data_IF_333909266481
#
_entry.id   IF_333909266481
#
_cell.length_a   1.000
_cell.length_b   1.000
_cell.length_c   1.000
_cell.angle_alpha   90.00
_cell.angle_beta   90.00
_cell.angle_gamma   90.00
#
_symmetry.space_group_name_H-M   'P 1'
#
loop_
_entity.id
_entity.type
_entity.pdbx_description
1 polymer ?
#
# COMPACT_ATOMS: atom_id res chain seq x y z
N UNK A 1 -13.26 8.54 20.86
CA UNK A 1 -12.31 9.56 20.61
C UNK A 1 -12.67 10.28 19.66
N UNK A 2 -12.33 11.48 20.25
CA UNK A 2 -13.10 13.57 19.11
C UNK A 2 -12.40 13.34 17.95
N UNK A 3 -12.90 12.63 16.92
CA UNK A 3 -11.82 13.14 15.61
C UNK A 3 -12.05 14.53 15.20
N UNK A 4 -12.97 15.47 15.73
CA UNK A 4 -13.08 16.74 15.42
C UNK A 4 -11.58 17.85 15.99
N UNK A 5 -11.06 17.35 17.03
CA UNK A 5 -9.89 17.95 17.32
C UNK A 5 -8.67 16.90 17.30
N UNK A 6 -8.57 15.97 16.55
CA UNK A 6 -7.31 16.08 16.04
C UNK A 6 -6.89 15.89 14.16
N UNK A 7 -5.98 16.41 13.91
CA UNK A 7 -5.50 16.72 12.64
C UNK A 7 -4.84 15.87 12.05
N UNK A 8 -5.21 14.90 11.02
CA UNK A 8 -4.63 13.79 9.92
C UNK A 8 -4.77 14.27 8.96
N UNK A 9 -4.29 15.72 8.10
CA UNK A 9 -3.96 16.35 7.45
C UNK A 9 -2.29 16.81 7.93
N UNK A 10 -0.98 16.12 7.38
CA UNK A 10 -0.30 16.46 7.45
C UNK A 10 0.82 16.64 6.17
N UNK A 11 1.50 17.95 7.25
CA UNK A 11 2.12 18.41 5.81
C UNK A 11 4.11 18.49 6.13
N UNK A 12 4.63 17.89 5.51
CA UNK A 12 6.01 17.60 5.56
C UNK A 12 7.23 19.05 4.86
N UNK A 13 8.30 18.83 5.30
CA UNK A 13 8.63 19.81 4.26
C UNK A 13 10.69 19.23 4.80
N UNK A 14 11.62 19.48 3.66
CA UNK A 14 12.90 19.24 4.14
C UNK A 14 12.83 20.72 4.65
N UNK A 15 14.21 20.63 6.33
CA UNK A 15 14.66 21.76 6.21
C UNK A 15 15.83 21.02 7.34
N UNK A 16 17.16 21.79 6.80
CA UNK A 16 18.52 21.39 6.76
C UNK A 16 18.43 20.00 6.75
N UNK A 17 18.00 19.17 5.27
CA UNK A 17 18.78 18.36 5.06
C UNK A 17 17.91 16.88 6.01
N UNK A 18 16.88 17.51 7.13
CA UNK A 18 16.10 16.50 7.85
C UNK A 18 14.76 16.78 7.45
N UNK A 19 13.35 15.62 7.29
CA UNK A 19 12.14 15.73 6.69
C UNK A 19 11.57 16.33 8.11
N UNK A 20 10.97 17.38 8.02
CA UNK A 20 10.44 17.54 9.36
C UNK A 20 8.40 17.73 8.97
N UNK A 21 7.91 18.13 10.02
CA UNK A 21 6.39 18.79 9.84
C UNK A 21 5.97 19.96 10.10
N UNK A 22 5.73 20.59 9.24
CA UNK A 22 5.27 22.09 9.45
C UNK A 22 3.73 22.26 8.97
N UNK A 23 3.45 23.25 10.03
CA UNK A 23 1.81 24.00 9.96
C UNK A 23 1.86 24.56 8.92
N UNK A 24 0.74 24.92 8.09
CA UNK A 24 0.21 25.61 7.34
C UNK A 24 -1.40 25.95 7.62
N UNK A 25 -1.42 26.80 6.71
CA UNK A 25 -3.05 27.27 6.43
C UNK A 25 -3.80 26.54 5.64
N UNK A 26 -4.91 26.88 6.39
CA UNK A 26 -6.24 25.74 5.81
C UNK A 26 -7.08 26.56 4.40
N UNK A 27 -7.26 25.71 3.67
CA UNK A 27 -7.27 26.17 2.47
C UNK A 27 -8.79 24.64 2.45
N UNK A 28 -9.81 25.64 1.47
CA UNK A 28 -10.87 24.59 1.10
C UNK A 28 -10.48 22.87 0.89
N UNK A 29 -9.45 22.62 -0.16
CA UNK A 29 -8.65 21.67 -0.31
C UNK A 29 -8.34 20.55 1.25
N UNK A 30 -7.67 21.54 1.96
CA UNK A 30 -6.78 20.68 3.22
C UNK A 30 -8.27 20.46 4.16
N UNK A 31 -9.12 21.52 4.29
CA UNK A 31 -10.55 21.25 4.36
C UNK A 31 -11.04 20.11 4.31
N UNK A 32 -11.41 19.24 2.91
CA UNK A 32 -12.67 18.72 2.18
C UNK A 32 -11.32 17.45 2.43
N UNK A 33 -9.91 16.92 2.48
CA UNK A 33 -8.97 16.25 3.22
C UNK A 33 -9.26 16.05 4.16
N UNK A 34 -9.25 17.04 5.08
CA UNK A 34 -9.27 16.78 6.75
C UNK A 34 -10.87 15.69 6.97
N UNK A 35 -11.85 16.29 6.70
CA UNK A 35 -13.74 15.74 6.44
C UNK A 35 -13.41 14.25 5.75
N UNK A 36 -12.64 14.28 5.13
CA UNK A 36 -12.86 13.26 4.52
C UNK A 36 -11.85 12.06 5.45
N UNK A 37 -11.04 12.41 5.42
CA UNK A 37 -10.34 11.11 6.48
C UNK A 37 -11.25 11.24 7.83
N UNK A 38 -12.01 12.02 8.44
CA UNK A 38 -13.17 12.23 9.62
C UNK A 38 -13.87 10.88 9.58
N UNK A 39 -14.65 10.94 7.84
CA UNK A 39 -15.30 10.10 7.71
C UNK A 39 -14.95 8.45 7.79
N UNK A 40 -13.69 8.66 7.01
CA UNK A 40 -13.36 6.94 7.21
C UNK A 40 -12.84 6.95 8.18
N UNK A 41 -12.05 7.89 9.39
CA UNK A 41 -11.49 7.13 10.35
C UNK A 41 -13.19 7.13 11.61
N UNK A 42 -14.07 7.62 11.02
CA UNK A 42 -15.30 7.61 11.63
C UNK A 42 -16.08 6.23 11.51
N UNK A 43 -15.85 5.81 10.31
CA UNK A 43 -16.48 4.42 9.83
C UNK A 43 -15.41 3.43 9.90
N UNK A 44 -14.06 3.62 10.23
CA UNK A 44 -12.85 2.50 11.01
C UNK A 44 -13.08 2.18 12.56
N UNK A 45 -13.64 3.17 13.17
CA UNK A 45 -14.05 2.72 14.93
C UNK A 45 -15.49 2.30 14.74
N UNK A 46 -15.88 1.81 13.61
CA UNK A 46 -17.15 0.83 14.04
C UNK A 46 -16.76 -0.18 13.85
N UNK A 47 -15.77 -0.45 13.09
CA UNK A 47 -15.47 -2.04 13.03
C UNK A 47 -13.94 -2.64 13.96
N UNK A 48 -13.58 -3.96 13.60
CA UNK A 48 -13.09 -4.67 14.39
C UNK A 48 -11.56 -5.05 13.35
N UNK A 49 -10.47 -4.17 13.51
CA UNK A 49 -9.25 -5.12 12.48
C UNK A 49 -8.49 -5.91 13.64
N UNK A 50 -8.03 -6.84 13.17
CA UNK A 50 -7.24 -7.88 14.10
C UNK A 50 -6.52 -8.83 13.42
N UNK A 51 -4.74 -9.04 14.06
CA UNK A 51 -4.30 -10.06 13.30
C UNK A 51 -4.42 -11.72 13.95
N UNK A 52 -5.05 -12.67 13.21
CA UNK A 52 -4.51 -13.44 13.75
C UNK A 52 -3.68 -15.02 13.50
N UNK A 53 -2.96 -14.92 14.79
CA UNK A 53 -1.67 -15.64 14.07
C UNK A 53 -1.75 -16.46 15.65
N UNK A 54 -1.01 -16.95 15.91
CA UNK A 54 -0.54 -18.07 16.76
C UNK A 54 0.23 -17.42 17.61
N UNK A 55 0.42 -17.07 19.08
CA UNK A 55 0.96 -16.91 19.36
C UNK A 55 2.66 -17.28 19.56
N UNK A 56 3.22 -18.39 19.38
CA UNK A 56 4.32 -18.42 19.16
C UNK A 56 5.01 -17.72 17.57
N UNK A 57 4.07 -17.33 16.42
CA UNK A 57 4.20 -16.48 15.63
C UNK A 57 4.25 -14.91 15.62
N UNK A 58 3.04 -14.73 17.10
CA UNK A 58 2.94 -13.60 17.31
C UNK A 58 5.07 -13.00 17.87
N UNK A 59 5.43 -13.79 18.51
CA UNK A 59 6.82 -13.89 19.10
C UNK A 59 7.90 -13.63 18.08
N UNK A 60 7.62 -14.68 17.27
CA UNK A 60 8.53 -14.74 16.08
C UNK A 60 8.61 -13.34 15.13
N UNK A 61 7.44 -12.60 14.87
CA UNK A 61 7.30 -11.27 14.69
C UNK A 61 7.39 -10.41 15.36
N UNK A 62 7.42 -10.21 16.44
CA UNK A 62 8.01 -9.34 17.30
C UNK A 62 9.29 -9.24 17.45
N UNK A 63 10.15 -10.24 17.43
CA UNK A 63 11.60 -10.34 17.23
C UNK A 63 12.41 -10.21 15.97
N UNK A 64 11.35 -9.75 15.07
CA UNK A 64 12.03 -9.79 13.82
C UNK A 64 11.67 -8.51 13.44
N UNK A 65 10.56 -7.71 14.21
CA UNK A 65 10.60 -6.04 13.97
C UNK A 65 11.19 -5.58 14.74
N UNK A 66 11.58 -5.86 16.10
CA UNK A 66 12.96 -5.51 16.55
C UNK A 66 14.15 -5.27 16.59
N UNK A 67 14.72 -6.52 15.35
CA UNK A 67 15.85 -6.64 14.37
C UNK A 67 15.46 -5.29 13.48
N UNK A 68 14.66 -4.92 12.67
CA UNK A 68 14.48 -4.26 11.56
C UNK A 68 14.30 -2.93 12.07
N UNK A 69 15.48 -2.11 11.97
CA UNK A 69 15.35 -0.78 12.30
C UNK A 69 14.36 -0.01 11.71
N UNK A 70 14.02 -0.08 10.68
CA UNK A 70 13.33 0.58 9.29
C UNK A 70 12.04 0.07 9.60
N UNK A 71 11.21 -0.77 10.07
CA UNK A 71 9.87 -0.86 10.53
C UNK A 71 9.85 -1.14 11.75
N UNK A 72 8.79 -0.34 11.55
CA UNK A 72 7.89 0.11 13.25
C UNK A 72 7.26 -1.24 13.90
N UNK A 73 6.83 -1.12 15.25
CA UNK A 73 6.32 -2.36 15.59
C UNK A 73 4.85 -2.47 15.55
N UNK A 74 4.25 -3.64 15.46
CA UNK A 74 2.86 -3.43 15.19
C UNK A 74 2.00 -3.63 16.22
N UNK A 75 1.46 -1.73 16.92
CA UNK A 75 0.54 -1.43 17.31
C UNK A 75 -0.74 -1.57 17.26
N UNK A 76 -1.74 -2.40 17.18
CA UNK A 76 -3.16 -2.76 17.00
C UNK A 76 -3.49 -1.65 17.70
N UNK A 77 -3.47 -0.15 18.35
CA UNK A 77 -4.13 0.64 18.86
C UNK A 77 -4.26 1.57 17.83
N UNK A 78 -3.28 1.49 16.43
CA UNK A 78 -2.66 2.81 15.28
C UNK A 78 -4.22 1.95 14.44
N UNK A 79 -5.39 2.66 14.79
CA UNK A 79 -6.69 1.65 13.78
C UNK A 79 -6.92 2.94 12.86
N UNK A 80 -6.32 4.10 13.07
CA UNK A 80 -6.81 5.09 12.10
C UNK A 80 -5.94 5.72 10.92
N UNK A 81 -6.12 6.54 10.10
CA UNK A 81 -5.25 6.80 8.96
C UNK A 81 -4.84 8.55 9.42
N UNK A 82 -3.47 8.86 8.80
CA UNK A 82 -3.52 10.17 8.35
C UNK A 82 -3.05 10.37 6.71
N UNK A 83 -2.99 11.37 6.48
CA UNK A 83 -2.95 11.74 5.47
C UNK A 83 -1.35 12.51 5.21
N UNK A 84 -0.53 12.35 4.42
CA UNK A 84 0.64 13.43 4.59
C UNK A 84 1.36 13.58 3.42
N UNK A 85 1.16 14.48 2.96
CA UNK A 85 1.93 15.37 2.14
C UNK A 85 3.95 15.97 2.21
N UNK A 86 4.17 15.79 1.14
CA UNK A 86 5.36 16.27 1.44
C UNK A 86 6.03 17.66 0.96
N UNK A 87 7.38 17.54 0.55
CA UNK A 87 8.31 18.84 0.03
C UNK A 87 7.34 19.91 0.30
N UNK A 88 6.47 20.30 1.12
CA UNK A 88 5.83 21.59 1.13
C UNK A 88 4.41 21.80 0.50
N UNK A 89 4.20 20.62 -0.29
CA UNK A 89 3.51 21.18 -1.36
C UNK A 89 2.22 19.81 -0.82
N UNK A 90 0.96 20.00 -1.50
CA UNK A 90 -0.62 19.34 -0.73
C UNK A 90 -0.22 18.81 -2.33
N UNK A 91 0.46 18.86 -3.39
CA UNK A 91 0.51 18.35 -4.46
C UNK A 91 1.29 17.18 -4.28
N UNK A 92 1.82 16.93 -3.74
CA UNK A 92 3.36 16.16 -3.50
C UNK A 92 2.85 15.08 -2.13
N UNK A 93 3.26 13.70 -2.60
CA UNK A 93 3.50 12.81 -1.64
C UNK A 93 1.70 12.98 -1.20
N UNK A 94 0.98 12.71 0.12
CA UNK A 94 -0.58 12.96 0.58
C UNK A 94 -1.01 11.39 0.32
N UNK A 95 0.15 10.13 0.75
CA UNK A 95 -0.37 8.75 1.24
C UNK A 95 -0.79 8.71 2.63
N UNK A 96 -1.61 7.81 2.73
CA UNK A 96 -2.09 7.26 3.90
C UNK A 96 -1.26 6.50 5.10
N UNK A 97 -1.00 6.61 6.23
CA UNK A 97 -0.04 6.38 7.53
C UNK A 97 -1.03 5.90 8.17
N UNK A 98 -0.11 5.51 9.24
CA UNK A 98 -0.45 5.16 10.74
C UNK A 98 -1.24 3.47 10.71
N UNK A 99 -2.16 2.81 9.60
CA UNK A 99 -2.60 2.17 10.36
C UNK A 99 -2.28 0.61 10.67
N UNK A 100 -2.12 0.23 11.91
CA UNK A 100 -0.98 -0.81 12.19
C UNK A 100 -0.51 -1.79 11.10
N UNK A 101 -2.10 -2.47 10.44
CA UNK A 101 -1.83 -3.32 9.04
C UNK A 101 -0.89 -2.91 8.21
N UNK A 102 -0.29 -1.57 7.83
CA UNK A 102 0.76 -1.39 6.98
C UNK A 102 2.08 -1.99 7.19
N UNK A 103 2.38 -2.04 8.58
CA UNK A 103 3.70 -2.57 9.10
C UNK A 103 3.87 -4.61 9.48
N UNK A 104 2.33 -4.68 8.93
CA UNK A 104 2.63 -6.36 9.06
C UNK A 104 3.11 -6.37 7.57
N UNK A 105 4.05 -7.75 7.83
CA UNK A 105 5.05 -8.03 6.48
C UNK A 105 3.73 -9.18 5.94
N UNK A 106 4.39 -9.10 4.20
CA UNK A 106 3.45 -9.28 3.44
C UNK A 106 2.97 -10.75 3.61
N UNK A 107 3.35 -11.71 4.03
CA UNK A 107 3.35 -12.97 4.64
C UNK A 107 2.81 -13.52 5.88
N UNK A 108 2.29 -11.95 6.71
CA UNK A 108 1.53 -12.40 7.33
C UNK A 108 0.23 -11.79 6.80
N UNK A 109 -0.13 -11.03 6.43
CA UNK A 109 -1.27 -9.80 5.42
C UNK A 109 -2.47 -10.97 5.50
N UNK A 110 -2.48 -11.93 4.82
CA UNK A 110 -3.32 -13.05 5.13
C UNK A 110 -4.24 -13.37 6.79
N UNK A 111 -3.67 -13.37 7.50
CA UNK A 111 -4.08 -13.11 8.74
C UNK A 111 -4.44 -12.46 9.43
N UNK A 112 -4.64 -11.12 8.97
CA UNK A 112 -5.58 -9.53 9.08
C UNK A 112 -7.38 -10.23 9.07
N UNK A 113 -7.90 -10.12 9.79
CA UNK A 113 -9.13 -10.05 9.62
C UNK A 113 -9.84 -8.48 9.96
N UNK A 114 -11.35 -8.04 9.18
CA UNK A 114 -12.32 -7.17 9.89
C UNK A 114 -13.51 -7.96 10.04
N UNK A 115 -13.73 -7.74 11.50
CA UNK A 115 -15.09 -7.87 12.29
C UNK A 115 -15.01 -9.56 12.05
N UNK A 116 -14.04 -10.08 12.70
CA UNK A 116 -14.00 -11.55 12.30
C UNK A 116 -13.97 -12.11 11.24
N UNK A 117 -14.01 -11.43 10.03
CA UNK A 117 -14.23 -12.35 8.80
C UNK A 117 -12.53 -11.75 8.20
N UNK A 118 -12.41 -12.98 7.01
CA UNK A 118 -11.34 -13.23 6.47
C UNK A 118 -11.25 -12.22 5.78
N UNK A 119 -10.04 -11.68 5.30
CA UNK A 119 -9.69 -10.89 4.24
C UNK A 119 -8.88 -11.10 3.31
N UNK A 120 -8.65 -10.34 1.84
CA UNK A 120 -8.30 -11.14 0.80
C UNK A 120 -7.59 -9.31 0.32
N UNK A 121 -6.11 -9.49 0.38
CA UNK A 121 -5.75 -8.52 -0.65
C UNK A 121 -5.23 -8.37 -2.11
N UNK A 122 -5.97 -7.06 -2.70
CA UNK A 122 -6.05 -6.70 -4.05
C UNK A 122 -4.87 -5.21 -4.17
N UNK A 123 -3.92 -5.83 -5.46
CA UNK A 123 -2.73 -5.00 -5.40
C UNK A 123 -3.36 -4.35 -7.31
N UNK A 124 -3.04 -2.75 -7.84
CA UNK A 124 -2.84 -2.74 -9.00
C UNK A 124 -1.60 -3.14 -9.18
N UNK A 125 -2.00 -3.96 -10.70
CA UNK A 125 -0.60 -4.32 -11.22
C UNK A 125 0.50 -3.19 -12.55
N UNK A 126 1.75 -2.97 -11.55
CA UNK A 126 2.44 -2.17 -12.68
C UNK A 126 1.67 -0.52 -12.11
N UNK A 127 1.39 -0.57 -11.13
CA UNK A 127 0.90 1.07 -11.26
C UNK A 127 1.63 1.85 -11.71
N UNK A 128 2.89 2.24 -10.95
CA UNK A 128 3.78 3.26 -11.88
C UNK A 128 4.32 3.26 -12.95
N UNK A 129 4.41 2.29 -13.53
CA UNK A 129 4.46 2.52 -15.27
C UNK A 129 3.55 2.74 -15.80
N UNK A 130 1.83 2.21 -15.38
CA UNK A 130 0.83 2.46 -15.99
C UNK A 130 0.84 3.85 -16.18
N UNK A 131 0.97 4.47 -14.82
CA UNK A 131 0.37 6.16 -14.16
C UNK A 131 1.33 7.12 -15.13
N UNK A 132 2.91 6.43 -15.56
CA UNK A 132 3.80 7.27 -16.41
C UNK A 132 3.60 7.82 -17.49
N UNK A 133 2.66 6.20 -18.04
CA UNK A 133 2.89 5.99 -19.79
C UNK A 133 1.02 6.59 -19.93
N UNK A 134 0.42 6.34 -19.22
CA UNK A 134 -0.92 7.35 -19.52
C UNK A 134 -0.88 9.23 -19.29
N UNK A 135 0.29 9.32 -18.52
CA UNK A 135 0.35 10.85 -18.54
C UNK A 135 1.17 10.99 -19.33
N UNK A 136 1.70 10.40 -19.98
CA UNK A 136 2.06 11.07 -21.32
C UNK A 136 1.30 10.70 -22.68
N UNK A 137 -0.08 10.46 -22.43
CA UNK A 137 -0.85 10.02 -23.40
C UNK A 137 -0.35 8.23 -24.44
N UNK A 138 0.30 7.95 -23.75
CA UNK A 138 1.00 6.71 -24.29
C UNK A 138 0.77 5.39 -24.09
N UNK A 139 -0.13 4.52 -24.60
CA UNK A 139 -0.15 3.17 -24.20
C UNK A 139 1.34 2.33 -24.12
N UNK A 140 1.51 1.58 -22.75
CA UNK A 140 2.48 0.81 -22.24
C UNK A 140 2.78 -0.80 -22.91
N UNK A 141 1.31 -1.08 -23.94
CA UNK A 141 1.16 -2.39 -24.25
C UNK A 141 1.08 -3.22 -23.00
N UNK A 142 1.16 -4.55 -23.75
CA UNK A 142 0.60 -5.89 -22.95
C UNK A 142 1.92 -6.50 -22.08
N UNK A 143 3.18 -6.35 -22.61
CA UNK A 143 3.72 -6.78 -22.13
C UNK A 143 4.13 -6.48 -20.42
N UNK A 144 4.90 -7.54 -19.47
CA UNK A 144 5.37 -6.71 -18.46
C UNK A 144 6.63 -5.70 -18.15
N UNK A 145 6.13 -4.49 -17.82
CA UNK A 145 6.74 -3.44 -17.94
C UNK A 145 8.60 -3.20 -17.23
N UNK A 146 8.48 -4.72 -16.39
CA UNK A 146 10.10 -4.80 -16.00
C UNK A 146 10.23 -5.58 -16.64
N UNK A 147 9.70 -6.83 -16.84
CA UNK A 147 10.27 -7.83 -17.81
C UNK A 147 10.66 -7.60 -19.26
N UNK A 148 10.37 -6.27 -19.94
CA UNK A 148 10.79 -6.18 -20.88
C UNK A 148 12.18 -5.76 -20.83
N UNK A 149 12.92 -5.22 -20.52
CA UNK A 149 14.27 -4.87 -19.55
C UNK A 149 15.69 -6.03 -19.78
N UNK A 150 14.70 -7.08 -19.24
CA UNK A 150 15.78 -8.12 -19.22
C UNK A 150 15.24 -9.16 -19.68
N UNK A 151 14.45 -9.92 -20.69
CA UNK A 151 13.96 -10.66 -21.02
C UNK A 151 12.94 -11.23 -19.51
N UNK A 152 12.67 -10.86 -18.96
CA UNK A 152 12.04 -11.57 -18.02
C UNK A 152 12.89 -12.25 -16.69
N UNK A 153 14.31 -11.80 -16.87
CA UNK A 153 14.84 -12.63 -16.10
C UNK A 153 15.25 -10.65 -14.87
N UNK A 154 15.15 -11.36 -13.44
CA UNK A 154 15.60 -10.58 -12.53
C UNK A 154 14.30 -9.47 -12.46
N UNK A 155 13.43 -9.29 -12.58
CA UNK A 155 11.85 -8.88 -12.84
C UNK A 155 12.07 -7.72 -11.21
N UNK A 156 12.68 -8.20 -10.48
CA UNK A 156 12.06 -7.41 -9.04
C UNK A 156 13.61 -6.47 -9.33
N UNK A 157 14.67 -6.64 -9.61
CA UNK A 157 15.86 -5.84 -9.62
C UNK A 157 15.68 -4.61 -10.82
N UNK A 158 15.05 -5.11 -11.48
CA UNK A 158 14.52 -3.95 -12.74
C UNK A 158 13.56 -2.85 -12.12
N UNK A 159 12.46 -3.19 -11.02
CA UNK A 159 11.42 -3.08 -10.61
C UNK A 159 11.92 -2.15 -9.57
N UNK A 160 12.84 -2.11 -9.19
CA UNK A 160 14.15 -1.43 -7.71
C UNK A 160 14.34 -0.20 -8.48
N UNK A 161 15.01 -0.67 -9.67
CA UNK A 161 15.94 0.30 -10.46
C UNK A 161 15.03 1.33 -11.07
N UNK A 162 13.93 0.89 -11.96
CA UNK A 162 12.69 1.50 -12.24
C UNK A 162 12.49 2.74 -11.32
N UNK A 163 12.01 2.38 -10.29
CA UNK A 163 11.23 3.37 -9.17
C UNK A 163 12.32 3.93 -8.57
N UNK A 164 13.63 3.40 -8.47
CA UNK A 164 14.71 5.02 -7.68
C UNK A 164 15.06 5.67 -8.86
N UNK A 165 15.05 5.34 -10.32
CA UNK A 165 15.34 6.31 -11.03
C UNK A 165 13.63 7.47 -11.62
N UNK A 166 12.23 6.93 -11.20
CA UNK A 166 11.38 8.19 -10.82
C UNK A 166 11.63 8.38 -9.50
N UNK A 167 12.31 8.31 -8.62
CA UNK A 167 11.87 8.90 -7.32
C UNK A 167 13.20 9.93 -7.28
N UNK A 168 14.63 9.84 -8.52
CA UNK A 168 15.50 10.67 -8.28
C UNK A 168 15.48 11.98 -9.10
N UNK A 169 15.91 13.09 -8.44
CA UNK A 169 15.90 14.50 -8.75
C UNK A 169 16.54 14.71 -9.77
N UNK A 170 17.69 13.75 -9.72
CA UNK A 170 18.79 13.92 -10.86
C UNK A 170 19.53 12.40 -10.95
N UNK A 171 20.33 12.58 -12.38
CA UNK A 171 21.01 11.21 -12.93
C UNK A 171 21.25 10.17 -12.20
N UNK A 172 21.48 9.64 -11.43
CA UNK A 172 22.02 8.47 -10.20
C UNK A 172 22.74 7.90 -11.11
N UNK A 173 24.26 8.41 -10.69
CA UNK A 173 25.56 7.62 -11.24
C UNK A 173 26.29 6.20 -10.56
N UNK A 174 26.06 6.62 -9.24
CA UNK A 174 26.32 5.18 -8.40
C UNK A 174 24.58 3.93 -8.28
N UNK A 175 24.51 2.71 -8.10
CA UNK A 175 23.46 2.06 -7.63
C UNK A 175 22.86 2.06 -6.66
N UNK A 176 21.82 2.58 -6.28
CA UNK A 176 21.04 2.43 -4.85
C UNK A 176 21.45 1.35 -3.92
N UNK A 177 21.68 1.59 -2.69
CA UNK A 177 22.34 0.73 -1.66
C UNK A 177 21.48 -0.38 -1.43
N UNK A 178 20.05 -0.29 -1.63
CA UNK A 178 19.00 -1.08 -1.89
C UNK A 178 18.87 -2.13 -2.85
N UNK A 179 19.92 -2.10 -3.65
CA UNK A 179 19.48 -2.53 -4.95
C UNK A 179 20.95 -3.52 -5.41
N UNK A 180 20.33 -4.92 -5.43
CA UNK A 180 21.35 -5.87 -4.55
C UNK A 180 21.93 -6.29 -6.46
N UNK A 181 22.85 -5.48 -6.84
CA UNK A 181 23.15 -4.95 -8.41
C UNK A 181 24.17 -6.44 -8.91
N UNK A 182 24.46 -7.22 -7.54
CA UNK A 182 25.74 -8.06 -7.94
C UNK A 182 24.82 -9.34 -8.43
N UNK A 183 23.60 -9.64 -8.14
CA UNK A 183 22.89 -10.51 -8.82
C UNK A 183 22.47 -11.08 -10.47
N UNK A 184 22.70 -9.58 -11.13
CA UNK A 184 23.16 -9.57 -12.82
C UNK A 184 24.05 -9.24 -12.60
N UNK A 185 24.27 -10.24 -14.24
CA UNK A 185 25.73 -9.75 -14.61
C UNK A 185 25.77 -8.30 -15.80
N UNK A 186 25.36 -7.17 -15.21
CA UNK A 186 25.39 -6.16 -15.94
C UNK A 186 25.66 -5.11 -14.93
N UNK A 187 26.40 -3.93 -15.49
CA UNK A 187 26.73 -3.00 -15.00
C UNK A 187 25.68 -2.02 -14.21
N UNK A 188 25.35 -1.26 -13.37
CA UNK A 188 24.18 0.09 -13.05
C UNK A 188 23.83 0.89 -13.89
N UNK A 189 25.11 1.22 -14.36
CA UNK A 189 25.35 2.04 -15.50
C UNK A 189 24.08 1.04 -16.93
N UNK A 190 24.62 0.39 -17.33
CA UNK A 190 23.77 -0.80 -18.25
C UNK A 190 22.25 -0.87 -17.81
N UNK A 191 22.39 -1.40 -17.13
CA UNK A 191 20.79 -1.32 -16.41
C UNK A 191 19.81 -0.42 -16.43
N UNK A 192 20.61 1.15 -16.11
CA UNK A 192 19.67 2.65 -16.55
C UNK A 192 19.57 2.66 -17.93
N UNK A 193 20.64 2.38 -18.53
CA UNK A 193 20.38 2.85 -20.63
C UNK A 193 19.38 2.11 -20.93
N UNK A 194 19.03 0.22 -20.14
CA UNK A 194 18.53 -0.80 -21.14
C UNK A 194 16.86 -0.40 -20.33
N UNK A 195 16.68 0.24 -19.03
CA UNK A 195 15.40 0.48 -18.53
C UNK A 195 15.06 1.96 -19.72
N UNK A 196 15.99 3.20 -19.76
CA UNK A 196 15.44 4.10 -20.67
C UNK A 196 14.92 3.75 -22.27
N UNK A 197 15.58 2.66 -22.48
CA UNK A 197 15.86 2.33 -24.13
C UNK A 197 14.51 1.54 -24.27
N UNK A 198 14.33 1.07 -23.49
CA UNK A 198 12.58 -0.25 -23.20
C UNK A 198 11.76 0.92 -22.61
N UNK A 199 11.94 1.58 -22.26
CA UNK A 199 10.72 2.71 -21.62
C UNK A 199 11.30 4.33 -22.58
N UNK A 200 11.12 4.44 -23.75
CA UNK A 200 11.83 5.39 -24.41
C UNK A 200 10.28 6.28 -24.49
N UNK A 201 9.39 6.08 -24.51
CA UNK A 201 8.10 7.37 -24.27
C UNK A 201 8.35 7.85 -23.23
N UNK A 202 8.65 7.15 -22.10
CA UNK A 202 8.17 8.13 -21.09
C UNK A 202 9.96 8.44 -20.22
N UNK A 203 10.78 8.32 -21.33
CA UNK A 203 12.38 8.51 -20.94
C UNK A 203 12.59 9.65 -19.84
N UNK A 204 12.12 10.50 -20.67
CA UNK A 204 11.87 12.26 -19.87
C UNK A 204 11.47 12.37 -18.58
N UNK A 205 10.70 11.53 -17.93
CA UNK A 205 9.97 11.62 -16.69
C UNK A 205 10.82 11.08 -15.95
N UNK A 206 11.80 10.34 -16.41
CA UNK A 206 13.14 9.56 -15.01
C UNK A 206 13.98 10.57 -14.26
N UNK A 207 14.57 11.05 -13.26
CA UNK A 207 15.51 11.60 -13.12
C UNK A 207 14.77 13.05 -12.96
N UNK A 208 13.36 13.01 -12.70
CA UNK A 208 13.10 14.28 -12.18
C UNK A 208 11.47 14.80 -11.34
N UNK A 209 12.64 13.75 -10.30
CA UNK A 209 11.49 13.61 -9.07
C UNK A 209 10.31 13.66 -9.21
N UNK A 210 10.06 13.22 -9.64
CA UNK A 210 8.28 12.65 -10.60
C UNK A 210 7.59 11.62 -9.63
N UNK A 211 8.38 10.94 -8.74
CA UNK A 211 7.54 9.92 -7.62
C UNK A 211 6.92 10.68 -6.72
N UNK A 212 7.18 11.70 -6.15
CA UNK A 212 6.36 12.43 -5.35
C UNK A 212 5.03 12.96 -6.05
N UNK A 213 4.86 13.74 -7.23
CA UNK A 213 3.89 13.54 -8.04
C UNK A 213 3.01 12.46 -8.11
N UNK A 214 3.94 11.28 -8.88
CA UNK A 214 2.85 10.03 -8.87
C UNK A 214 2.49 9.56 -7.82
N UNK A 215 3.01 9.97 -6.29
CA UNK A 215 2.79 9.38 -5.24
C UNK A 215 1.07 10.32 -4.88
N UNK A 216 0.87 11.51 -5.11
CA UNK A 216 -0.25 12.21 -5.04
C UNK A 216 -1.09 11.72 -5.91
N UNK A 217 -0.78 11.39 -6.97
CA UNK A 217 -1.89 10.46 -7.98
C UNK A 217 -2.36 9.63 -7.53
N UNK A 218 -1.65 8.78 -7.51
CA UNK A 218 -2.25 7.50 -6.24
C UNK A 218 -2.53 7.74 -5.02
N UNK A 219 -2.26 8.34 -4.11
CA UNK A 219 -2.88 8.95 -3.42
C UNK A 219 -4.92 9.42 -3.53
N UNK A 220 -4.63 10.10 -4.63
CA UNK A 220 -6.31 10.36 -5.14
C UNK A 220 -7.18 9.58 -5.20
N UNK A 221 -5.97 8.43 -5.84
CA UNK A 221 -7.31 7.21 -6.33
C UNK A 221 -7.43 6.19 -5.14
N UNK A 222 -6.64 6.09 -4.10
CA UNK A 222 -7.00 5.48 -2.84
C UNK A 222 -7.67 6.19 -2.23
N UNK A 223 -7.74 7.82 -1.57
CA UNK A 223 -9.10 8.20 -1.42
C UNK A 223 -10.29 8.15 -1.90
N UNK A 224 -10.43 7.75 -2.80
CA UNK A 224 -11.45 7.52 -3.52
C UNK A 224 -12.24 6.42 -3.71
N UNK A 225 -11.41 5.35 -3.53
CA UNK A 225 -12.08 4.07 -2.88
C UNK A 225 -11.80 4.09 -1.38
N UNK A 226 -10.95 4.43 -0.54
CA UNK A 226 -11.49 5.09 0.93
C UNK A 226 -13.32 5.31 1.10
N UNK A 227 -13.57 6.39 0.18
CA UNK A 227 -14.69 7.05 0.59
C UNK A 227 -15.82 6.05 -0.16
N UNK A 228 -15.81 5.59 -1.29
CA UNK A 228 -16.36 4.02 -1.70
C UNK A 228 -16.75 3.54 -0.91
N UNK A 229 -15.55 2.56 0.00
CA UNK A 229 -16.01 1.65 0.94
C UNK A 229 -16.29 2.23 1.96
N UNK A 230 -16.61 3.21 2.76
CA UNK A 230 -16.86 4.15 3.96
C UNK A 230 -18.50 4.18 3.71
N UNK A 231 -18.62 4.89 1.83
CA UNK A 231 -20.52 4.29 1.79
C UNK A 231 -20.60 3.53 1.81
N UNK A 232 -20.22 2.40 2.16
CA UNK A 232 -21.61 0.69 1.65
C UNK A 232 -20.56 0.63 2.93
N UNK A 233 -20.22 0.98 4.24
CA UNK A 233 -19.48 0.34 5.48
C UNK A 233 -18.80 -0.98 5.07
N UNK A 234 -18.33 -1.31 4.33
CA UNK A 234 -17.56 -2.29 3.80
C UNK A 234 -15.51 -1.58 4.29
N UNK A 235 -15.31 -1.39 5.02
CA UNK A 235 -14.31 -0.99 5.34
C UNK A 235 -12.99 -1.89 4.62
N UNK A 236 -12.07 -1.09 3.76
CA UNK A 236 -11.05 -1.39 3.30
C UNK A 236 -9.52 -0.77 3.67
N UNK A 237 -8.77 -1.52 3.58
CA UNK A 237 -7.83 -1.14 4.61
C UNK A 237 -6.39 -0.77 3.63
N UNK A 238 -6.09 0.56 3.67
CA UNK A 238 -4.83 0.55 2.44
C UNK A 238 -3.37 0.53 3.04
N UNK A 239 -2.91 -0.29 1.75
CA UNK A 239 -1.56 -0.81 2.16
C UNK A 239 -0.44 -0.12 0.84
N UNK A 240 -0.22 1.19 0.77
CA UNK A 240 -0.07 2.23 -0.29
C UNK A 240 -0.82 1.64 -1.30
N UNK A 241 -0.62 1.05 -2.31
CA UNK A 241 -1.29 1.26 -3.82
C UNK A 241 -2.41 0.02 -3.63
N UNK A 242 -1.84 -0.74 -2.68
CA UNK A 242 -2.95 -2.10 -2.42
C UNK A 242 -4.00 -2.14 -1.42
N UNK A 243 -5.11 -3.04 -1.26
CA UNK A 243 -6.21 -2.64 -0.18
C UNK A 243 -6.81 -4.07 0.12
N UNK A 244 -6.62 -4.50 1.47
CA UNK A 244 -6.93 -5.35 2.63
C UNK A 244 -8.56 -5.05 2.48
N UNK A 245 -9.71 -5.87 2.37
CA UNK A 245 -10.62 -6.11 2.63
C UNK A 245 -11.15 -7.56 2.81
N UNK A 246 -12.54 -7.48 3.35
CA UNK A 246 -13.31 -8.81 3.38
C UNK A 246 -13.51 -9.36 1.95
N UNK A 247 -13.35 -10.66 2.37
CA UNK A 247 -13.21 -11.74 1.05
C UNK A 247 -14.76 -11.30 0.57
N UNK A 248 -16.00 -11.66 1.17
CA UNK A 248 -17.57 -11.61 0.90
C UNK A 248 -17.49 -10.43 -0.08
N UNK A 249 -16.55 -9.19 -0.62
CA UNK A 249 -16.36 -8.14 -1.07
C UNK A 249 -15.59 -8.18 -1.98
N UNK A 250 -14.62 -9.06 -2.03
CA UNK A 250 -13.64 -8.81 -2.62
C UNK A 250 -13.62 -8.61 -4.18
N UNK A 251 -14.96 -8.93 -5.21
CA UNK A 251 -15.47 -8.82 -6.51
C UNK A 251 -15.20 -7.35 -6.51
N UNK A 252 -15.81 -6.44 -5.44
CA UNK A 252 -16.61 -5.06 -5.16
C UNK A 252 -15.48 -4.33 -5.09
N UNK A 253 -14.27 -4.78 -4.43
CA UNK A 253 -13.09 -4.17 -4.25
C UNK A 253 -12.43 -3.70 -5.66
N UNK A 254 -12.43 -5.01 -6.55
CA UNK A 254 -11.74 -5.05 -7.76
C UNK A 254 -12.31 -3.93 -8.55
N UNK A 255 -13.27 -3.92 -8.53
CA UNK A 255 -14.33 -3.30 -9.47
C UNK A 255 -14.05 -1.51 -9.38
N UNK A 256 -13.89 -1.17 -8.17
CA UNK A 256 -13.92 0.10 -7.56
C UNK A 256 -12.64 0.20 -7.60
N UNK A 257 -11.47 -0.78 -7.51
CA UNK A 257 -10.04 -0.60 -8.20
C UNK A 257 -10.17 0.48 -9.75
N UNK A 258 -10.85 -0.58 -9.98
CA UNK A 258 -10.04 0.24 -11.72
C UNK A 258 -11.15 0.90 -12.13
N UNK A 259 -12.40 1.49 -11.65
CA UNK A 259 -13.28 2.64 -11.42
C UNK A 259 -12.39 3.81 -11.35
N UNK A 260 -11.79 3.78 -10.26
CA UNK A 260 -11.15 4.54 -9.72
C UNK A 260 -9.77 5.26 -10.05
N UNK A 261 -9.27 4.00 -10.59
CA UNK A 261 -8.01 4.56 -11.40
C UNK A 261 -8.19 4.87 -13.24
N UNK A 262 -9.56 4.41 -13.68
CA UNK A 262 -10.81 4.24 -14.99
C UNK A 262 -10.93 6.43 -14.95
N UNK A 263 -11.34 6.68 -13.87
CA UNK A 263 -11.57 7.67 -13.47
C UNK A 263 -10.85 8.98 -13.69
N UNK A 264 -9.20 8.71 -13.06
CA UNK A 264 -8.16 9.34 -13.13
C UNK A 264 -7.21 9.31 -13.95
N UNK A 265 -7.39 8.34 -14.91
CA UNK A 265 -6.68 8.03 -16.06
C UNK A 265 -6.69 8.30 -17.73
N UNK A 266 -8.41 7.90 -17.62
CA UNK A 266 -9.33 6.84 -18.70
C UNK A 266 -8.71 5.95 -19.37
N UNK A 267 -7.80 4.92 -18.52
CA UNK A 267 -7.65 4.21 -19.00
C UNK A 267 -7.79 2.96 -18.47
N UNK A 268 -7.74 1.72 -18.54
CA UNK A 268 -7.58 0.37 -17.97
C UNK A 268 -6.67 -0.39 -16.76
N UNK A 269 -6.45 -0.49 -16.11
CA UNK A 269 -5.16 -1.22 -15.38
C UNK A 269 -5.93 -2.60 -14.79
N UNK A 270 -4.75 -3.50 -15.16
CA UNK A 270 -4.53 -4.90 -14.28
C UNK A 270 -4.47 -4.42 -12.84
N UNK A 271 -5.52 -5.39 -12.19
CA UNK A 271 -5.78 -5.78 -10.80
C UNK A 271 -5.52 -7.24 -10.52
N UNK A 272 -4.96 -7.22 -9.56
CA UNK A 272 -4.55 -8.58 -8.95
C UNK A 272 -4.88 -8.78 -7.70
N UNK A 273 -5.46 -9.84 -7.02
CA UNK A 273 -5.60 -10.60 -5.63
C UNK A 273 -3.91 -11.21 -5.36
N UNK A 274 -3.39 -11.09 -4.36
CA UNK A 274 -2.39 -11.69 -3.84
C UNK A 274 -2.05 -12.63 -3.04
N UNK A 275 -3.19 -12.61 -2.64
CA UNK A 275 -3.42 -14.03 -1.77
C UNK A 275 -4.76 -14.01 -0.74
N UNK A 276 -5.49 -15.40 -1.49
CA UNK A 276 -7.00 -15.44 -0.90
C UNK A 276 -6.32 -16.54 0.25
N UNK A 277 -6.60 -16.80 1.56
CA UNK A 277 -6.65 -17.86 2.50
C UNK A 277 -8.14 -18.10 2.41
N UNK A 278 -8.28 -19.62 2.40
CA UNK A 278 -9.32 -20.16 2.90
C UNK A 278 -9.57 -20.02 4.05
N UNK A 279 -10.28 -19.65 5.05
CA UNK A 279 -10.84 -19.81 6.28
C UNK A 279 -10.51 -20.97 7.02
N UNK A 280 -9.68 -21.23 8.22
CA UNK A 280 -9.32 -22.59 8.79
C UNK A 280 -10.32 -22.85 8.48
N UNK A 281 -11.07 -24.25 8.65
CA UNK A 281 -12.23 -25.09 8.26
C UNK A 281 -12.51 -25.41 9.81
N UNK A 282 -13.08 -24.97 10.67
CA UNK A 282 -13.62 -25.23 12.23
C UNK A 282 -14.01 -26.38 12.69
N UNK A 283 -14.72 -27.35 11.21
CA UNK A 283 -14.98 -28.97 11.40
C UNK A 283 -14.64 -29.22 10.31
N UNK A 284 -14.71 -30.68 10.46
CA UNK A 284 -14.11 -31.77 9.60
C UNK A 284 -15.41 -31.94 8.65
N UNK A 285 -15.02 -32.66 7.58
CA UNK A 285 -16.71 -32.71 6.37
C UNK A 285 -17.66 -33.99 6.98
N UNK A 286 -17.35 -34.49 7.88
CA UNK A 286 -18.53 -34.89 9.05
C UNK A 286 -19.02 -34.11 10.10
N UNK A 287 -18.73 -32.94 10.57
CA UNK A 287 -19.43 -32.08 11.08
C UNK A 287 -18.66 -32.21 13.11
N UNK A 288 -17.43 -32.29 12.33
CA UNK A 288 -17.20 -32.78 13.88
C UNK A 288 -15.73 -31.54 14.27
N UNK A 289 -15.84 -31.12 14.92
CA UNK A 289 -14.84 -29.87 15.36
C UNK A 289 -13.37 -30.39 15.30
N UNK A 290 -12.64 -29.32 14.51
CA UNK A 290 -11.16 -29.85 14.38
C UNK A 290 -10.55 -29.48 15.89
N UNK A 291 -9.89 -30.25 15.92
CA UNK A 291 -8.98 -30.38 17.54
C UNK A 291 -7.75 -29.72 17.10
N UNK A 292 -7.31 -28.82 15.95
CA UNK A 292 -5.79 -28.71 15.75
C UNK A 292 -6.00 -27.16 16.39
N UNK A 293 -4.61 -26.93 17.06
CA UNK A 293 -4.51 -26.07 17.78
C UNK A 293 -4.75 -24.27 17.55
N UNK A 294 -5.11 -24.21 15.97
CA UNK A 294 -5.79 -23.11 15.48
C UNK A 294 -6.95 -23.05 15.82
N UNK A 295 -7.80 -24.13 16.04
CA UNK A 295 -9.53 -24.11 16.27
C UNK A 295 -9.34 -23.82 17.50
N UNK A 296 -8.73 -23.63 18.49
CA UNK A 296 -8.19 -24.26 20.12
C UNK A 296 -7.67 -22.73 20.62
N UNK A 297 -6.82 -22.22 19.97
CA UNK A 297 -6.76 -20.86 20.25
C UNK A 297 -7.77 -19.10 19.18
N UNK A 298 -8.07 -20.09 18.63
CA UNK A 298 -9.14 -19.36 18.08
C UNK A 298 -10.90 -19.61 19.17
N UNK A 299 -10.88 -20.12 19.51
CA UNK A 299 -12.40 -19.96 20.63
C UNK A 299 -11.74 -19.53 22.32
N UNK A 300 -10.43 -19.64 22.08
CA UNK A 300 -9.62 -18.97 23.80
C UNK A 300 -9.73 -17.34 23.40
N UNK A 301 -9.30 -16.77 22.14
CA UNK A 301 -9.60 -15.59 21.36
C UNK A 301 -10.89 -14.61 21.58
N UNK A 302 -12.19 -15.94 21.48
CA UNK A 302 -13.11 -15.34 21.28
C UNK A 302 -13.41 -14.95 22.61
N UNK A 303 -13.42 -15.72 23.65
CA UNK A 303 -13.43 -16.00 24.90
C UNK A 303 -12.98 -14.62 25.42
N UNK A 304 -11.71 -13.44 25.72
CA UNK A 304 -11.20 -12.55 25.48
C UNK A 304 -12.12 -11.49 25.63
N UNK A 305 -13.16 -11.11 24.66
CA UNK A 305 -13.69 -10.42 24.18
C UNK A 305 -15.32 -9.72 24.68
N UNK A 306 -15.93 -11.17 25.68
CA UNK A 306 -16.69 -11.64 26.16
C UNK A 306 -16.97 -11.20 27.98
N UNK A 307 -15.62 -10.85 28.01
CA UNK A 307 -15.43 -10.16 29.75
C UNK A 307 -15.15 -8.86 29.37
#
# INVERSE_FOLDING_TARGET
MNFQEEEFVLLRNTIDGQKRLIDYVDTPKTTEYRNNLIKINSEYALHWFDLRIKNVEVSKLAARLERDETTLPIDLSKRFLYRIFTQGSFKKGGRFYRGWWQNVPKEYRPYITIDEGFTSEYDYSQLNPHMLYYSMNKEMGEEDAYSRVLDGEHRDIVKQAFNAMIQADTQLRACPENIDIDKIDISWIDLRERILTAHKPIASLFFQGTGNAMQFEDSQIVENILLQTTDSKTPALPIHDSFIMRQQYASDLEEMMRRAFHSRFGEDIPVSSEIIIEPPRLFEDDGTPRTDEMAVEDREHSQWFDR
#
